data_IF_337572070524
#
_entry.id   IF_337572070524
#
_cell.length_a   1.000
_cell.length_b   1.000
_cell.length_c   1.000
_cell.angle_alpha   90.00
_cell.angle_beta   90.00
_cell.angle_gamma   90.00
#
_symmetry.space_group_name_H-M   'P 1'
#
loop_
_entity.id
_entity.type
_entity.pdbx_description
1 polymer ?
#
# COMPACT_ATOMS: atom_id res chain seq x y z
N UNK A 1 -30.22 -5.31 5.34
CA UNK A 1 -29.85 -4.43 6.43
C UNK A 1 -28.99 -5.25 7.63
N UNK A 2 -29.67 -5.81 8.27
CA UNK A 2 -28.57 -7.06 8.99
C UNK A 2 -28.63 -8.31 8.71
N UNK A 3 -28.11 -8.57 7.54
CA UNK A 3 -27.33 -9.24 6.97
C UNK A 3 -25.69 -9.06 6.38
N UNK A 4 -26.02 -7.08 5.98
CA UNK A 4 -24.69 -6.34 6.14
C UNK A 4 -23.66 -6.17 7.23
N UNK A 5 -24.45 -5.64 8.44
CA UNK A 5 -24.34 -5.80 9.83
C UNK A 5 -23.35 -7.19 10.74
N UNK A 6 -23.95 -7.82 10.43
CA UNK A 6 -23.16 -9.17 10.64
C UNK A 6 -22.25 -9.54 10.10
N UNK A 7 -22.11 -9.53 8.68
CA UNK A 7 -21.24 -9.99 7.71
C UNK A 7 -20.07 -9.15 7.81
N UNK A 8 -19.55 -7.99 7.80
CA UNK A 8 -18.83 -6.79 7.93
C UNK A 8 -18.51 -6.98 9.38
N UNK A 9 -19.31 -6.92 10.40
CA UNK A 9 -19.30 -7.03 11.68
C UNK A 9 -18.00 -8.76 11.87
N UNK A 10 -18.72 -9.95 11.67
CA UNK A 10 -18.00 -11.22 11.48
C UNK A 10 -16.79 -10.87 11.10
N UNK A 11 -16.45 -10.20 9.68
CA UNK A 11 -15.16 -10.18 9.41
C UNK A 11 -14.47 -9.25 9.90
N UNK A 12 -15.08 -8.47 10.48
CA UNK A 12 -13.73 -7.20 11.02
C UNK A 12 -13.44 -7.36 12.44
N UNK A 13 -14.24 -8.31 13.44
CA UNK A 13 -14.04 -8.95 14.36
C UNK A 13 -13.15 -9.41 14.60
N UNK A 14 -12.94 -10.64 13.55
CA UNK A 14 -11.79 -11.84 13.36
C UNK A 14 -10.73 -11.26 12.97
N UNK A 15 -10.44 -10.13 12.50
CA UNK A 15 -8.99 -9.02 11.87
C UNK A 15 -9.28 -7.93 12.58
N UNK A 16 -9.42 -7.50 13.93
CA UNK A 16 -9.23 -6.08 14.78
C UNK A 16 -7.72 -6.57 15.71
N UNK A 17 -7.20 -7.97 15.76
CA UNK A 17 -5.81 -8.11 16.05
C UNK A 17 -4.55 -7.65 15.79
N UNK A 18 -4.71 -6.97 14.45
CA UNK A 18 -3.48 -6.90 13.93
C UNK A 18 -3.61 -5.42 13.34
N UNK A 19 -2.34 -4.50 12.66
CA UNK A 19 -2.31 -3.35 12.76
C UNK A 19 -2.29 -2.97 11.00
N UNK A 20 -3.02 -3.60 10.23
CA UNK A 20 -2.68 -3.85 8.57
C UNK A 20 -4.42 -3.86 8.11
N UNK A 21 -5.42 -3.75 8.72
CA UNK A 21 -6.86 -4.32 8.66
C UNK A 21 -7.58 -3.05 8.99
N UNK A 22 -7.87 -2.44 8.43
CA UNK A 22 -9.02 -0.81 9.58
C UNK A 22 -9.76 -2.16 10.59
N UNK A 23 -9.59 -1.40 11.65
CA UNK A 23 -10.65 -2.06 13.00
C UNK A 23 -12.17 -1.17 12.81
N UNK A 24 -12.86 -1.99 12.80
CA UNK A 24 -14.25 -1.32 13.16
C UNK A 24 -14.84 -1.20 14.81
N UNK A 25 -14.62 -0.10 14.97
CA UNK A 25 -15.19 0.57 16.47
C UNK A 25 -16.30 0.08 16.37
N UNK A 26 -17.30 0.38 15.96
CA UNK A 26 -18.28 0.59 16.29
C UNK A 26 -19.45 0.57 14.87
N UNK A 27 -20.60 -0.51 15.18
CA UNK A 27 -21.63 0.14 14.13
C UNK A 27 -23.20 0.93 14.99
N UNK A 28 -23.23 1.95 14.10
CA UNK A 28 -24.73 2.33 14.38
C UNK A 28 -25.67 1.89 13.55
N UNK A 29 -26.91 2.01 14.23
CA UNK A 29 -28.41 2.12 13.24
C UNK A 29 -28.64 3.27 13.29
N UNK A 30 -29.16 4.44 12.57
CA UNK A 30 -29.94 5.48 12.87
C UNK A 30 -31.39 4.52 12.55
N UNK A 31 -32.07 5.12 13.29
CA UNK A 31 -33.78 5.15 12.58
C UNK A 31 -34.40 6.55 11.85
N UNK A 32 -34.36 6.52 10.58
CA UNK A 32 -35.02 7.68 10.12
C UNK A 32 -36.60 7.12 10.05
N UNK A 33 -37.45 8.32 10.11
CA UNK A 33 -38.98 8.31 9.46
C UNK A 33 -38.84 7.42 8.55
N UNK A 34 -40.21 6.61 8.22
CA UNK A 34 -40.27 6.01 7.21
C UNK A 34 -40.38 4.61 6.68
N UNK A 35 -39.47 4.00 7.78
CA UNK A 35 -38.76 2.89 8.09
C UNK A 35 -37.91 2.81 7.60
N UNK A 36 -37.45 4.00 6.83
CA UNK A 36 -35.44 4.00 6.55
C UNK A 36 -34.45 3.74 7.85
N UNK A 37 -33.92 3.22 7.61
CA UNK A 37 -32.26 2.66 8.63
C UNK A 37 -31.16 3.58 7.75
N UNK A 38 -30.29 4.35 8.35
CA UNK A 38 -28.89 4.55 8.08
C UNK A 38 -28.02 3.49 8.63
N UNK A 39 -27.18 3.31 7.90
CA UNK A 39 -25.90 2.45 9.10
C UNK A 39 -24.46 3.47 9.23
N UNK A 40 -24.34 3.62 10.00
CA UNK A 40 -22.84 3.96 10.44
C UNK A 40 -21.84 2.99 11.00
N UNK A 41 -20.68 3.38 10.26
CA UNK A 41 -19.47 2.56 10.37
C UNK A 41 -18.11 3.12 11.60
N UNK A 42 -17.84 2.98 12.81
CA UNK A 42 -17.29 4.09 13.16
C UNK A 42 -15.93 3.41 13.75
N UNK A 43 -14.78 3.88 12.64
CA UNK A 43 -13.26 3.29 12.56
C UNK A 43 -12.24 4.49 12.79
N UNK A 44 -11.40 4.19 12.97
CA UNK A 44 -10.36 5.24 13.46
C UNK A 44 -9.96 6.12 12.03
N UNK A 45 -9.48 7.43 12.47
CA UNK A 45 -9.52 8.16 11.29
C UNK A 45 -7.99 7.79 10.90
N UNK A 46 -8.20 8.03 9.58
CA UNK A 46 -7.10 8.02 8.27
C UNK A 46 -6.60 9.14 7.72
N UNK A 47 -5.32 9.47 7.92
CA UNK A 47 -5.04 10.48 6.93
C UNK A 47 -5.59 11.12 5.67
N UNK A 48 -5.66 10.09 4.70
CA UNK A 48 -6.32 9.96 3.46
C UNK A 48 -6.06 8.76 2.38
N UNK A 49 -6.58 8.80 1.67
CA UNK A 49 -6.64 7.52 0.70
C UNK A 49 -5.35 7.28 0.09
N UNK A 50 -4.36 6.28 -0.05
CA UNK A 50 -3.66 5.92 -1.25
C UNK A 50 -3.66 6.83 -2.40
N UNK A 51 -5.35 6.65 -3.23
CA UNK A 51 -5.45 7.59 -4.30
C UNK A 51 -5.11 9.06 -4.38
N UNK A 52 -5.69 9.63 -3.08
CA UNK A 52 -5.73 11.07 -2.94
C UNK A 52 -3.97 10.98 -2.85
N UNK A 53 -3.71 10.39 -2.18
CA UNK A 53 -1.66 10.29 -1.93
C UNK A 53 -0.87 9.88 -3.53
N UNK A 54 -1.26 9.35 -3.98
CA UNK A 54 -0.81 8.80 -5.45
C UNK A 54 -0.93 10.50 -6.44
N UNK A 55 -2.28 11.10 -6.17
CA UNK A 55 -2.25 12.13 -7.36
C UNK A 55 -1.27 13.20 -6.37
N UNK A 56 -1.36 13.14 -4.96
CA UNK A 56 -0.68 14.39 -4.44
C UNK A 56 0.81 14.42 -4.53
N UNK A 57 1.40 13.29 -4.87
CA UNK A 57 2.60 13.00 -4.58
C UNK A 57 2.80 12.06 -5.59
N UNK A 58 2.39 12.55 -7.15
CA UNK A 58 2.83 11.86 -8.26
C UNK A 58 4.10 11.74 -8.56
N UNK A 59 4.96 12.98 -8.48
CA UNK A 59 6.14 13.48 -8.87
C UNK A 59 7.20 12.74 -8.16
N UNK A 60 6.61 12.89 -6.53
CA UNK A 60 7.25 12.18 -5.25
C UNK A 60 7.06 10.85 -4.83
N UNK A 61 6.94 10.41 -5.03
CA UNK A 61 6.56 8.42 -5.26
C UNK A 61 8.31 7.90 -4.94
N UNK A 62 8.83 7.72 -4.33
CA UNK A 62 9.74 6.90 -3.72
C UNK A 62 9.89 5.75 -4.15
N UNK A 63 10.70 4.91 -4.74
CA UNK A 63 10.11 3.29 -4.88
C UNK A 63 10.39 2.22 -3.51
N UNK A 64 11.35 3.03 -2.60
CA UNK A 64 11.08 2.69 -1.30
C UNK A 64 10.02 2.57 -0.82
N UNK A 65 9.18 3.80 -1.12
CA UNK A 65 7.51 3.51 -0.29
C UNK A 65 6.54 2.98 -1.11
N UNK A 66 6.70 2.67 -2.27
CA UNK A 66 6.27 1.82 -3.38
C UNK A 66 6.17 0.18 -2.56
N UNK A 67 7.72 -0.18 -2.22
CA UNK A 67 7.54 -1.17 -1.92
C UNK A 67 7.11 -1.57 -0.13
N UNK A 68 7.46 -0.57 0.77
CA UNK A 68 6.68 -0.61 1.77
C UNK A 68 5.11 -0.84 1.48
N UNK A 69 4.63 0.07 0.82
CA UNK A 69 3.14 -0.03 0.60
C UNK A 69 2.79 -1.53 0.30
N UNK A 70 2.91 -1.60 -0.62
CA UNK A 70 3.13 -3.11 -1.45
C UNK A 70 3.11 -4.06 -0.48
N UNK A 71 4.68 -4.09 0.53
CA UNK A 71 4.58 -4.94 1.66
C UNK A 71 3.11 -5.04 2.55
N UNK A 72 3.07 -4.15 3.00
CA UNK A 72 2.00 -4.21 3.97
C UNK A 72 0.59 -4.55 3.37
N UNK A 73 0.31 -4.08 2.13
CA UNK A 73 -1.20 -4.46 1.22
C UNK A 73 -0.95 -6.04 1.31
N UNK A 74 0.32 -7.11 0.76
CA UNK A 74 0.20 -8.15 0.73
C UNK A 74 -0.19 -8.82 1.73
N UNK A 75 0.70 -8.35 3.46
CA UNK A 75 0.53 -9.03 4.10
C UNK A 75 -1.58 -9.14 4.94
N UNK A 76 -1.80 -8.20 4.20
CA UNK A 76 -2.69 -7.79 4.62
C UNK A 76 -3.87 -8.85 4.05
N UNK A 77 -3.71 -9.08 2.63
CA UNK A 77 -3.96 -9.79 1.56
C UNK A 77 -3.97 -10.83 1.91
N UNK A 78 -2.79 -11.59 2.42
CA UNK A 78 -2.08 -13.27 3.20
C UNK A 78 -3.08 -13.46 4.32
N UNK A 79 -3.41 -12.50 5.43
CA UNK A 79 -3.87 -12.51 6.27
C UNK A 79 -5.75 -12.81 6.15
N UNK A 80 -6.62 -12.16 4.81
CA UNK A 80 -7.64 -12.47 4.86
C UNK A 80 -8.03 -13.64 4.33
N UNK A 81 -6.66 -14.12 2.89
CA UNK A 81 -6.54 -15.47 2.16
C UNK A 81 -6.81 -16.22 3.00
N UNK A 82 -5.79 -16.12 4.37
CA UNK A 82 -5.60 -17.33 5.64
C UNK A 82 -6.98 -17.69 6.26
N UNK A 83 -7.49 -16.46 6.35
CA UNK A 83 -9.07 -16.76 7.05
C UNK A 83 -10.21 -16.95 6.31
N UNK A 84 -10.30 -17.25 4.76
CA UNK A 84 -10.97 -17.42 3.88
C UNK A 84 -11.69 -16.45 3.35
N UNK A 85 -11.48 -15.30 3.96
CA UNK A 85 -12.15 -14.11 3.65
C UNK A 85 -11.27 -13.50 2.19
N UNK A 86 -12.19 -13.36 1.22
CA UNK A 86 -11.61 -12.43 -0.22
C UNK A 86 -12.41 -10.96 -0.10
N UNK A 87 -11.60 -10.09 -0.65
CA UNK A 87 -12.42 -8.86 -0.05
C UNK A 87 -12.86 -8.48 -1.71
N UNK A 88 -12.58 -8.57 -2.92
CA UNK A 88 -13.10 -7.99 -4.17
C UNK A 88 -13.71 -7.17 -4.64
N UNK A 89 -13.00 -5.89 -3.85
CA UNK A 89 -12.65 -4.45 -4.60
C UNK A 89 -11.29 -4.15 -4.01
N UNK A 90 -10.02 -4.50 -3.86
CA UNK A 90 -8.98 -3.97 -3.99
C UNK A 90 -8.40 -2.83 -4.71
N UNK A 91 -8.41 -1.44 -4.14
CA UNK A 91 -7.95 -1.04 -5.19
C UNK A 91 -7.50 0.90 -4.62
N UNK A 92 -6.75 1.52 -5.25
CA UNK A 92 -6.24 2.69 -4.44
C UNK A 92 -7.08 3.60 -3.60
N UNK A 93 -8.42 3.90 -4.12
CA UNK A 93 -9.36 4.62 -3.25
C UNK A 93 -9.96 3.71 -1.60
N UNK A 94 -9.90 2.10 -1.83
CA UNK A 94 -10.28 1.49 -0.79
C UNK A 94 -9.17 1.31 0.59
N UNK A 95 -7.65 1.77 0.00
CA UNK A 95 -6.53 1.61 0.87
C UNK A 95 -6.22 2.80 1.64
N UNK A 96 -6.39 2.72 2.55
CA UNK A 96 -6.25 3.92 3.85
C UNK A 96 -4.86 4.32 4.08
N UNK A 97 -4.38 5.32 4.38
CA UNK A 97 -2.93 5.63 4.84
C UNK A 97 -3.06 6.02 6.60
N UNK A 98 -2.68 6.38 7.41
CA UNK A 98 -2.35 6.53 8.47
C UNK A 98 -1.44 7.69 8.31
N UNK A 99 -1.05 8.54 9.81
CA UNK A 99 -0.60 9.69 9.80
C UNK A 99 1.42 9.05 10.00
N UNK A 100 1.56 8.08 10.35
CA UNK A 100 2.48 6.98 9.72
C UNK A 100 3.52 6.45 8.56
N UNK A 101 2.29 6.53 7.57
CA UNK A 101 2.36 5.98 6.10
C UNK A 101 1.85 4.76 6.01
N UNK A 102 1.31 4.39 6.94
CA UNK A 102 1.21 2.53 6.70
C UNK A 102 -0.55 2.48 6.26
N UNK A 103 -0.37 0.98 5.41
CA UNK A 103 -1.64 0.86 4.62
C UNK A 103 -2.50 -0.49 5.27
N UNK A 104 -3.53 0.36 5.25
CA UNK A 104 -4.81 -0.32 5.70
C UNK A 104 -6.01 -0.48 5.02
N UNK A 105 -6.41 -1.88 4.84
CA UNK A 105 -7.54 -1.93 3.60
C UNK A 105 -9.29 -1.64 4.04
N UNK A 106 -9.90 -0.76 3.80
CA UNK A 106 -10.90 -0.65 3.69
C UNK A 106 -12.11 -1.34 2.81
N UNK A 107 -13.38 -1.08 3.35
CA UNK A 107 -14.53 -1.48 2.33
C UNK A 107 -15.04 -3.01 2.30
N UNK A 108 -15.05 -3.39 3.34
CA UNK A 108 -15.15 -5.04 2.50
C UNK A 108 -16.78 -5.21 3.09
N UNK A 109 -17.51 -3.92 2.09
CA UNK A 109 -18.93 -4.07 1.61
C UNK A 109 -19.36 -4.94 0.43
N UNK A 110 -18.14 -5.53 -0.30
CA UNK A 110 -18.06 -6.34 -0.83
C UNK A 110 -17.47 -7.80 -0.79
N UNK A 111 -16.56 -7.61 0.46
CA UNK A 111 -15.98 -8.74 0.99
C UNK A 111 -17.07 -10.28 1.00
N UNK A 112 -16.86 -11.34 0.72
CA UNK A 112 -17.04 -12.89 1.27
C UNK A 112 -16.64 -13.57 1.56
N UNK A 113 -16.66 -14.65 2.46
CA UNK A 113 -16.18 -15.93 2.46
C UNK A 113 -15.64 -16.37 0.80
N UNK A 114 -14.77 -17.30 0.99
CA UNK A 114 -13.89 -17.55 -0.14
C UNK A 114 -14.82 -18.99 -0.94
N UNK A 115 -15.36 -19.62 0.31
CA UNK A 115 -16.25 -20.83 -0.24
C UNK A 115 -17.55 -20.61 -1.04
N UNK A 116 -18.40 -19.29 -1.11
CA UNK A 116 -19.08 -18.77 -1.51
C UNK A 116 -19.70 -18.12 -2.92
N UNK A 117 -18.85 -18.42 -4.03
CA UNK A 117 -18.50 -17.41 -5.15
C UNK A 117 -20.24 -17.48 -6.09
N UNK A 118 -21.08 -16.22 -6.12
CA UNK A 118 -22.44 -16.59 -6.95
C UNK A 118 -22.53 -15.09 -7.44
N UNK A 119 -21.49 -13.99 -7.41
CA UNK A 119 -22.48 -13.38 -7.77
C UNK A 119 -20.83 -12.55 -8.46
N UNK A 120 -21.26 -11.39 -9.45
CA UNK A 120 -19.98 -10.74 -9.97
C UNK A 120 -19.87 -9.14 -8.97
N UNK A 121 -18.77 -9.27 -8.57
CA UNK A 121 -18.45 -7.59 -7.32
C UNK A 121 -17.34 -7.25 -8.10
N UNK A 122 -16.80 -6.17 -7.69
CA UNK A 122 -15.52 -4.93 -8.54
C UNK A 122 -15.82 -4.19 -8.85
N UNK A 123 -14.77 -3.30 -8.92
CA UNK A 123 -14.40 -1.97 -10.06
C UNK A 123 -14.00 -2.60 -11.04
N UNK A 124 -14.20 -2.02 -12.37
CA UNK A 124 -13.01 -2.15 -13.64
C UNK A 124 -11.67 -1.26 -13.34
N UNK A 125 -11.28 -2.25 -14.44
CA UNK A 125 -11.21 -3.02 -15.13
C UNK A 125 -10.86 -4.42 -14.31
N UNK A 126 -11.87 -5.20 -14.27
CA UNK A 126 -12.01 -6.84 -13.99
C UNK A 126 -10.91 -7.76 -14.13
N UNK A 127 -11.05 -8.56 -13.55
CA UNK A 127 -9.89 -10.02 -13.83
C UNK A 127 -10.73 -10.58 -15.15
N UNK A 128 -9.92 -11.42 -15.83
CA UNK A 128 -10.72 -11.49 -17.38
C UNK A 128 -11.47 -12.77 -17.00
N UNK A 129 -11.12 -13.40 -16.43
CA UNK A 129 -12.64 -14.70 -15.77
C UNK A 129 -13.19 -14.01 -15.94
N UNK A 130 -13.50 -13.27 -14.76
CA UNK A 130 -14.81 -12.87 -14.39
C UNK A 130 -15.13 -12.32 -15.58
N UNK A 131 -14.70 -11.44 -16.19
CA UNK A 131 -15.66 -10.77 -17.60
C UNK A 131 -15.95 -11.94 -19.00
N UNK A 132 -15.10 -12.84 -18.87
CA UNK A 132 -15.37 -14.08 -19.60
C UNK A 132 -16.12 -14.75 -19.45
N UNK A 133 -16.62 -14.73 -18.18
CA UNK A 133 -17.83 -15.84 -17.48
C UNK A 133 -18.58 -15.04 -16.92
N UNK A 134 -18.44 -13.44 -17.10
CA UNK A 134 -20.01 -12.77 -17.30
C UNK A 134 -20.22 -12.71 -18.56
N UNK A 135 -19.23 -12.65 -19.93
CA UNK A 135 -20.10 -12.44 -21.39
C UNK A 135 -20.50 -14.31 -21.89
N UNK A 136 -20.31 -14.97 -21.21
CA UNK A 136 -20.70 -16.70 -21.32
C UNK A 136 -22.20 -16.87 -20.80
N UNK A 137 -22.21 -16.12 -19.24
CA UNK A 137 -23.90 -16.42 -18.82
C UNK A 137 -24.79 -15.97 -18.93
N UNK A 138 -25.97 -16.24 -19.33
CA UNK A 138 -27.21 -15.77 -19.11
C UNK A 138 -27.98 -15.46 -18.21
N UNK A 139 -27.32 -16.09 -17.11
CA UNK A 139 -27.74 -16.49 -15.36
C UNK A 139 -27.40 -15.83 -14.68
N UNK A 140 -26.21 -15.17 -14.77
CA UNK A 140 -25.82 -14.09 -13.72
C UNK A 140 -25.25 -14.79 -12.46
N UNK A 141 -24.12 -16.07 -12.41
CA UNK A 141 -24.24 -17.04 -11.73
C UNK A 141 -22.78 -17.62 -11.74
N UNK A 142 -21.73 -16.62 -11.83
CA UNK A 142 -20.35 -17.01 -11.98
C UNK A 142 -19.34 -17.39 -10.99
N UNK A 143 -18.76 -18.39 -10.91
CA UNK A 143 -17.79 -19.41 -9.83
C UNK A 143 -16.56 -18.83 -10.53
N UNK A 144 -16.08 -18.23 -9.27
CA UNK A 144 -14.83 -18.20 -9.56
C UNK A 144 -13.53 -18.25 -8.84
N UNK A 145 -12.09 -18.15 -8.70
CA UNK A 145 -10.83 -17.99 -7.88
C UNK A 145 -11.47 -16.46 -7.06
N UNK A 146 -11.83 -16.39 -5.85
CA UNK A 146 -11.74 -14.21 -5.30
C UNK A 146 -10.32 -14.69 -4.92
N UNK A 147 -9.80 -15.51 -4.11
CA UNK A 147 -8.44 -14.86 -3.83
C UNK A 147 -7.47 -14.62 -5.00
N UNK A 148 -7.49 -15.35 -5.89
CA UNK A 148 -6.77 -14.78 -7.29
C UNK A 148 -7.44 -13.95 -7.93
N UNK A 149 -8.65 -13.46 -7.64
CA UNK A 149 -9.05 -11.85 -8.02
C UNK A 149 -8.66 -11.17 -7.57
N UNK A 150 -8.17 -11.30 -5.83
CA UNK A 150 -8.02 -10.06 -5.22
C UNK A 150 -6.43 -9.70 -5.17
N UNK A 151 -5.44 -11.32 -5.89
CA UNK A 151 -4.54 -10.62 -6.60
C UNK A 151 -4.39 -9.89 -7.83
N UNK A 152 -5.14 -10.37 -8.52
CA UNK A 152 -5.28 -9.62 -9.98
C UNK A 152 -5.35 -8.11 -9.72
N UNK A 153 -6.87 -7.65 -8.77
CA UNK A 153 -6.72 -6.24 -8.47
C UNK A 153 -5.46 -5.94 -7.83
N UNK A 154 -4.75 -6.13 -6.79
CA UNK A 154 -3.81 -6.44 -6.24
C UNK A 154 -2.29 -5.58 -7.64
N UNK A 155 -1.92 -6.16 -8.54
CA UNK A 155 -1.40 -6.59 -9.23
C UNK A 155 -1.42 -4.90 -10.28
N UNK A 156 -3.26 -4.59 -10.36
CA UNK A 156 -3.53 -3.13 -10.72
C UNK A 156 -3.03 -2.24 -9.93
N UNK A 157 -3.08 -2.46 -8.62
CA UNK A 157 -2.73 -1.51 -7.81
C UNK A 157 -1.24 -0.97 -7.59
N UNK A 158 -0.48 -1.99 -8.41
CA UNK A 158 1.06 -2.40 -7.98
C UNK A 158 1.61 -1.53 -9.15
N UNK A 159 0.83 -1.70 -10.23
CA UNK A 159 1.21 -0.61 -11.38
C UNK A 159 0.83 0.79 -10.85
N UNK A 160 -0.17 1.08 -10.39
CA UNK A 160 -0.71 1.86 -10.17
C UNK A 160 0.48 3.07 -9.25
N UNK A 161 0.80 2.11 -8.09
CA UNK A 161 1.76 2.59 -6.99
C UNK A 161 3.56 2.76 -8.08
N UNK A 162 3.29 2.33 -9.14
CA UNK A 162 4.77 2.67 -10.07
C UNK A 162 5.56 4.08 -10.00
N UNK A 163 6.52 4.97 -9.49
CA UNK A 163 6.36 6.53 -9.81
C UNK A 163 6.89 6.41 -11.29
N UNK A 164 6.00 7.84 -11.43
CA UNK A 164 5.82 8.05 -12.92
C UNK A 164 6.85 9.15 -13.49
N UNK A 165 7.70 9.66 -12.24
CA UNK A 165 8.98 9.77 -12.54
C UNK A 165 9.64 9.17 -13.60
N UNK A 166 9.56 7.69 -13.02
CA UNK A 166 10.14 6.83 -14.45
C UNK A 166 9.37 6.19 -15.28
N UNK A 167 8.38 6.25 -15.47
CA UNK A 167 7.76 5.62 -16.17
C UNK A 167 6.09 6.83 -16.77
N UNK A 168 6.16 7.04 -17.78
CA UNK A 168 4.98 7.03 -18.54
C UNK A 168 3.39 6.87 -18.59
N UNK A 169 2.82 7.42 -17.84
CA UNK A 169 1.74 6.79 -17.75
C UNK A 169 0.64 6.12 -19.19
N UNK A 170 0.53 5.12 -18.84
CA UNK A 170 0.00 4.28 -19.68
C UNK A 170 -1.46 4.46 -19.49
N UNK A 171 -2.06 3.96 -20.27
CA UNK A 171 -3.52 3.67 -20.39
C UNK A 171 -4.21 1.97 -19.53
N UNK A 172 -4.59 1.72 -18.38
CA UNK A 172 -4.45 0.18 -18.11
C UNK A 172 -5.51 -0.37 -18.77
N UNK A 173 -6.17 0.11 -20.00
CA UNK A 173 -7.03 -0.35 -20.36
C UNK A 173 -6.37 -1.07 -21.36
N UNK A 174 -5.62 -0.45 -22.19
CA UNK A 174 -4.57 -1.23 -23.14
C UNK A 174 -3.48 -2.15 -22.51
N UNK A 175 -3.71 -3.16 -21.32
CA UNK A 175 -3.46 -4.04 -21.07
C UNK A 175 -2.39 -5.29 -21.84
N UNK A 176 -2.51 -5.21 -23.39
CA UNK A 176 -1.57 -6.10 -23.81
C UNK A 176 -0.13 -5.67 -24.23
N UNK A 177 -0.19 -3.82 -24.54
CA UNK A 177 0.41 -2.76 -24.58
C UNK A 177 1.79 -3.00 -23.45
N UNK A 178 0.73 -2.97 -22.29
CA UNK A 178 1.39 -2.54 -20.83
C UNK A 178 2.75 -3.40 -20.52
N UNK A 179 2.16 -5.00 -20.75
CA UNK A 179 3.36 -5.90 -20.38
C UNK A 179 4.81 -6.16 -21.30
N UNK A 180 4.86 -5.50 -22.45
CA UNK A 180 5.90 -4.78 -23.27
C UNK A 180 6.25 -3.66 -23.18
N UNK A 181 5.49 -2.85 -22.64
CA UNK A 181 6.29 -1.17 -22.33
C UNK A 181 6.49 -1.32 -20.63
N UNK A 182 6.27 -1.99 -19.81
CA UNK A 182 6.39 -2.27 -18.49
C UNK A 182 8.40 -3.20 -18.23
N UNK A 183 8.48 -4.09 -19.33
CA UNK A 183 9.19 -4.95 -19.40
C UNK A 183 10.67 -4.07 -20.34
N UNK A 184 10.50 -3.33 -20.87
CA UNK A 184 11.48 -1.99 -21.88
C UNK A 184 12.13 -1.16 -21.04
N UNK A 185 11.26 -0.70 -19.82
CA UNK A 185 11.39 -0.10 -18.93
C UNK A 185 11.74 -0.80 -17.84
N UNK A 186 12.14 -1.74 -17.44
CA UNK A 186 12.86 -2.23 -16.53
C UNK A 186 14.19 -2.82 -16.49
N UNK A 187 14.45 -2.80 -18.05
CA UNK A 187 16.15 -3.08 -18.15
C UNK A 187 17.46 -2.64 -17.64
N UNK A 188 17.12 -1.57 -16.93
CA UNK A 188 18.11 -0.69 -16.32
C UNK A 188 18.11 -0.85 -14.81
N UNK A 189 17.34 -1.34 -13.60
CA UNK A 189 17.20 -1.49 -12.63
C UNK A 189 16.88 -2.93 -12.10
N UNK A 190 18.21 -3.97 -11.68
CA UNK A 190 17.25 -4.88 -11.05
C UNK A 190 16.50 -5.19 -9.63
N UNK A 191 16.22 -4.23 -9.26
CA UNK A 191 15.14 -4.20 -7.84
C UNK A 191 14.05 -3.64 -8.41
N UNK A 192 14.00 -2.84 -9.01
CA UNK A 192 12.99 -2.46 -10.31
C UNK A 192 11.92 -3.54 -11.11
N UNK A 193 12.76 -4.10 -11.29
CA UNK A 193 12.73 -5.61 -12.07
C UNK A 193 11.77 -6.39 -11.30
N UNK A 194 11.99 -7.09 -10.16
CA UNK A 194 11.90 -7.90 -9.33
C UNK A 194 10.08 -7.15 -9.02
N UNK A 195 10.05 -6.16 -8.50
CA UNK A 195 8.98 -5.75 -8.43
C UNK A 195 7.92 -5.82 -9.69
N UNK A 196 8.19 -5.09 -11.30
CA UNK A 196 7.66 -5.44 -12.46
C UNK A 196 7.45 -6.78 -12.51
N UNK A 197 8.19 -7.85 -12.15
CA UNK A 197 7.76 -9.08 -11.95
C UNK A 197 6.41 -9.98 -11.46
N UNK A 198 6.31 -9.21 -10.29
CA UNK A 198 5.19 -9.01 -9.60
C UNK A 198 3.47 -8.64 -10.19
N UNK A 199 4.20 -7.41 -10.72
CA UNK A 199 3.11 -6.66 -11.21
C UNK A 199 2.44 -7.98 -12.59
N UNK A 200 3.80 -8.48 -13.41
CA UNK A 200 2.80 -9.15 -14.43
C UNK A 200 2.87 -10.55 -14.15
N UNK A 201 2.77 -10.89 -13.08
CA UNK A 201 2.45 -12.17 -12.27
C UNK A 201 1.43 -12.60 -11.58
N UNK A 202 0.87 -11.14 -11.10
CA UNK A 202 -0.31 -10.81 -10.52
C UNK A 202 -1.60 -10.87 -11.43
N UNK A 203 -1.00 -10.29 -13.03
CA UNK A 203 -1.78 -9.47 -13.77
C UNK A 203 -1.81 -11.17 -15.26
N UNK A 204 -1.43 -11.92 -14.65
CA UNK A 204 -1.48 -13.26 -15.70
C UNK A 204 -3.07 -13.43 -15.81
N UNK A 205 -3.39 -13.41 -17.23
CA UNK A 205 -5.00 -13.92 -17.29
C UNK A 205 -5.40 -15.45 -17.13
N UNK A 206 -4.21 -16.57 -16.41
CA UNK A 206 -4.83 -17.41 -16.12
C UNK A 206 -4.84 -16.98 -14.66
N UNK A 207 -6.17 -17.68 -13.86
CA UNK A 207 -5.78 -17.14 -12.12
C UNK A 207 -5.21 -17.96 -11.38
N UNK A 208 -4.79 -19.56 -11.68
CA UNK A 208 -4.21 -20.40 -10.69
C UNK A 208 -2.11 -20.18 -11.55
N UNK A 209 -1.70 -19.31 -12.06
CA UNK A 209 -0.64 -18.95 -12.24
C UNK A 209 -0.13 -17.55 -11.71
N UNK A 210 -1.33 -16.92 -11.38
CA UNK A 210 -0.89 -15.78 -9.90
C UNK A 210 -0.46 -16.22 -8.75
N UNK A 211 0.27 -15.45 -8.36
CA UNK A 211 1.06 -16.06 -7.24
C UNK A 211 -0.27 -15.75 -5.97
N UNK A 212 0.72 -16.05 -4.90
CA UNK A 212 -0.40 -16.31 -3.56
C UNK A 212 0.00 -14.99 -2.54
N UNK A 213 -0.81 -14.41 -1.90
CA UNK A 213 -0.07 -13.13 -1.28
C UNK A 213 0.84 -13.52 -0.12
N UNK A 214 1.19 -14.64 -0.14
CA UNK A 214 2.24 -15.32 1.15
C UNK A 214 3.58 -15.23 -0.04
N UNK A 215 3.28 -15.66 -0.82
CA UNK A 215 4.23 -15.75 -2.12
C UNK A 215 5.17 -14.05 -2.13
N UNK A 216 3.84 -13.01 -2.52
CA UNK A 216 4.19 -11.64 -2.56
C UNK A 216 5.07 -11.27 -1.73
N UNK A 217 4.73 -11.74 -0.29
CA UNK A 217 5.56 -11.15 1.11
C UNK A 217 6.71 -11.53 1.33
N UNK A 218 7.01 -12.52 0.80
CA UNK A 218 8.59 -13.12 0.74
C UNK A 218 8.90 -12.70 -0.26
N UNK A 219 8.66 -12.19 -1.25
CA UNK A 219 8.95 -11.49 -2.57
C UNK A 219 9.73 -10.02 -2.08
N UNK A 220 8.46 -9.26 -1.55
CA UNK A 220 8.88 -7.57 -0.99
C UNK A 220 9.42 -7.90 0.04
N UNK A 221 9.57 -8.45 0.86
CA UNK A 221 10.99 -8.24 2.24
C UNK A 221 12.11 -8.75 1.28
N UNK A 222 12.45 -9.27 0.63
CA UNK A 222 13.13 -9.87 -0.34
C UNK A 222 13.94 -8.66 -1.13
N UNK A 223 12.99 -7.70 -1.71
CA UNK A 223 13.77 -6.34 -2.01
C UNK A 223 14.35 -5.55 -1.38
N UNK A 224 15.46 -5.54 -1.34
CA UNK A 224 16.95 -5.11 -0.09
C UNK A 224 15.78 -3.05 0.03
N UNK A 225 16.09 -2.32 1.19
CA UNK A 225 14.98 -1.07 0.90
C UNK A 225 16.29 -0.62 0.33
N UNK A 226 15.66 0.00 -1.07
CA UNK A 226 16.34 0.92 -1.91
C UNK A 226 16.76 2.11 -1.05
N UNK A 227 18.18 1.89 -0.23
CA UNK A 227 18.56 3.16 0.13
C UNK A 227 18.78 4.23 -0.80
N UNK A 228 17.36 4.95 -0.49
CA UNK A 228 17.56 6.30 -1.89
C UNK A 228 18.96 6.73 -1.32
N UNK A 229 19.66 7.33 -1.75
CA UNK A 229 21.11 7.39 -1.95
C UNK A 229 20.85 8.89 -1.78
N UNK A 230 20.46 9.72 -0.46
CA UNK A 230 19.94 11.00 -0.03
C UNK A 230 21.17 11.29 -0.35
N UNK A 231 21.80 12.53 -0.98
CA UNK A 231 22.32 13.41 -1.46
C UNK A 231 22.86 14.26 0.15
N UNK A 232 24.02 14.05 0.99
CA UNK A 232 24.07 14.34 1.87
C UNK A 232 23.64 16.09 1.92
N UNK A 233 23.02 16.33 2.60
CA UNK A 233 22.69 18.11 2.35
C UNK A 233 23.54 18.91 2.40
N UNK A 234 25.18 18.76 3.05
CA UNK A 234 25.68 19.75 3.52
C UNK A 234 26.88 19.50 2.04
N UNK A 235 27.43 18.56 1.49
CA UNK A 235 28.04 18.39 0.43
C UNK A 235 27.84 17.18 -1.03
N UNK A 236 26.48 17.47 -0.88
CA UNK A 236 25.26 16.59 -2.07
C UNK A 236 26.57 15.60 -2.68
N UNK A 237 27.32 14.66 -1.62
CA UNK A 237 27.59 13.41 -2.31
C UNK A 237 27.10 12.13 -1.44
N UNK A 238 27.04 10.97 -2.77
CA UNK A 238 26.45 10.05 -2.69
C UNK A 238 26.57 8.91 -1.20
N UNK A 239 25.59 9.01 -0.39
CA UNK A 239 26.09 8.15 0.59
C UNK A 239 25.25 6.68 0.86
N UNK A 240 25.93 5.95 1.29
CA UNK A 240 25.71 4.55 1.46
C UNK A 240 25.38 3.94 3.02
N UNK A 241 25.75 4.72 4.09
CA UNK A 241 25.48 5.16 5.28
C UNK A 241 24.82 6.52 5.88
N UNK A 242 23.37 6.39 5.83
CA UNK A 242 23.10 7.42 6.62
C UNK A 242 22.52 7.52 8.04
N UNK A 243 23.10 8.44 8.86
CA UNK A 243 22.75 9.07 9.66
C UNK A 243 21.35 9.91 9.56
N UNK A 244 20.49 9.15 10.18
CA UNK A 244 18.54 9.25 10.19
C UNK A 244 18.64 10.43 10.70
N UNK A 245 17.88 11.65 10.20
CA UNK A 245 17.35 12.56 11.15
C UNK A 245 15.60 12.11 11.40
N UNK A 246 15.34 12.41 13.05
CA UNK A 246 14.07 11.83 13.22
C UNK A 246 12.38 12.12 11.64
N UNK A 247 12.72 13.32 11.26
CA UNK A 247 12.49 13.56 10.04
C UNK A 247 12.11 12.67 8.85
N UNK A 248 12.95 12.08 8.74
CA UNK A 248 13.46 11.07 7.28
C UNK A 248 13.51 12.07 6.19
N UNK A 249 13.62 13.24 6.11
CA UNK A 249 13.56 14.22 5.40
C UNK A 249 15.28 14.51 4.68
N UNK A 250 15.74 14.07 5.93
CA UNK A 250 17.41 15.15 5.89
C UNK A 250 18.42 13.69 6.04
N UNK A 251 19.59 13.83 5.28
CA UNK A 251 20.73 12.92 5.67
C UNK A 251 21.79 13.69 5.72
N UNK A 252 23.10 13.62 6.11
CA UNK A 252 23.83 14.30 6.37
C UNK A 252 25.24 12.66 6.33
N UNK A 253 26.28 12.91 5.60
CA UNK A 253 27.11 12.32 5.32
C UNK A 253 28.00 12.51 7.01
N UNK A 254 29.17 11.01 7.13
CA UNK A 254 29.74 10.91 8.79
C UNK A 254 30.57 11.87 8.62
N UNK A 255 30.93 12.35 7.43
CA UNK A 255 32.15 13.36 7.51
C UNK A 255 31.57 15.28 7.91
N UNK A 256 30.50 15.41 6.66
CA UNK A 256 29.49 16.66 7.35
C UNK A 256 28.83 16.76 8.67
N UNK A 257 28.87 15.40 9.03
CA UNK A 257 28.46 15.43 10.75
C UNK A 257 29.06 15.47 11.52
N UNK A 258 30.41 15.20 11.27
CA UNK A 258 31.17 15.19 12.51
C UNK A 258 31.91 16.91 12.80
N UNK A 259 32.00 17.12 11.30
CA UNK A 259 32.33 18.83 10.83
C UNK A 259 31.44 19.67 11.54
N UNK A 260 29.99 19.04 11.78
CA UNK A 260 28.69 20.55 11.96
C UNK A 260 28.76 20.19 13.31
N UNK A 261 28.96 18.82 13.78
CA UNK A 261 29.03 18.56 15.42
C UNK A 261 29.94 19.38 15.83
N UNK A 262 31.13 19.88 15.29
CA UNK A 262 32.06 20.29 16.23
C UNK A 262 31.47 22.16 15.94
N UNK A 263 31.14 22.42 15.37
CA UNK A 263 30.64 23.92 14.59
C UNK A 263 29.32 24.00 15.59
N UNK A 264 28.19 23.10 15.63
CA UNK A 264 27.11 23.61 16.03
C UNK A 264 26.35 23.11 17.74
N UNK A 265 25.96 23.97 18.00
CA UNK A 265 25.26 23.31 19.41
C UNK A 265 24.16 22.96 20.09
N UNK A 266 23.91 21.99 19.21
CA UNK A 266 22.61 20.94 19.00
C UNK A 266 21.22 20.73 18.53
N UNK A 267 21.03 21.95 17.74
CA UNK A 267 19.95 22.00 17.14
C UNK A 267 19.79 22.02 15.56
N UNK A 268 18.63 21.52 15.12
CA UNK A 268 19.50 21.42 13.51
C UNK A 268 17.01 21.72 13.08
N UNK A 269 17.17 22.62 11.91
CA UNK A 269 16.02 22.75 11.87
C UNK A 269 15.67 21.67 10.15
N UNK A 270 14.57 21.28 9.68
CA UNK A 270 13.90 20.88 8.35
C UNK A 270 14.00 21.51 7.33
N UNK A 271 14.34 21.53 6.36
CA UNK A 271 14.08 23.27 5.31
C UNK A 271 12.95 22.78 4.31
N UNK A 272 12.32 21.45 4.62
CA UNK A 272 11.31 20.50 4.16
C UNK A 272 10.39 20.83 4.93
N UNK A 273 10.74 20.13 6.33
CA UNK A 273 9.39 19.83 7.38
C UNK A 273 9.26 20.88 8.03
N UNK A 274 10.26 21.71 8.52
CA UNK A 274 10.20 22.25 9.48
C UNK A 274 10.63 22.17 11.17
N UNK A 275 10.62 20.87 10.91
CA UNK A 275 10.82 19.56 12.16
C UNK A 275 12.21 20.41 12.49
N UNK A 276 12.37 21.01 14.21
CA UNK A 276 13.33 20.89 15.03
C UNK A 276 13.60 19.51 15.43
N UNK A 277 15.00 19.77 15.36
CA UNK A 277 15.40 18.25 16.10
C UNK A 277 16.54 18.90 17.32
N UNK A 278 16.37 18.41 18.07
CA UNK A 278 17.21 18.70 18.95
C UNK A 278 18.41 17.31 20.11
N UNK A 279 19.57 17.78 20.01
CA UNK A 279 20.30 16.03 20.03
C UNK A 279 21.13 16.70 21.37
N UNK A 280 20.52 15.59 22.12
CA UNK A 280 21.15 15.04 23.33
C UNK A 280 22.36 14.35 23.62
N UNK A 281 23.68 14.96 23.58
CA UNK A 281 24.70 13.58 23.77
C UNK A 281 24.67 13.46 25.08
N UNK A 282 24.51 12.04 25.89
CA UNK A 282 24.92 11.21 26.48
C UNK A 282 26.17 10.15 26.02
N UNK A 283 26.61 9.78 26.55
CA UNK A 283 28.18 9.43 26.52
C UNK A 283 28.33 8.87 25.49
N UNK A 284 28.88 8.86 24.58
CA UNK A 284 29.85 8.35 23.42
C UNK A 284 29.44 6.93 22.63
N UNK A 285 28.26 6.62 22.50
CA UNK A 285 27.46 6.22 21.90
C UNK A 285 26.19 6.31 21.43
N UNK A 286 25.74 6.68 20.30
CA UNK A 286 23.99 6.47 19.94
C UNK A 286 23.47 8.03 20.29
N UNK A 287 23.25 9.15 19.43
CA UNK A 287 22.65 10.18 19.65
C UNK A 287 21.41 9.85 19.86
N UNK A 288 21.00 9.86 20.86
CA UNK A 288 19.46 10.14 21.32
C UNK A 288 18.19 11.57 20.41
N UNK A 289 17.89 11.44 19.80
CA UNK A 289 16.93 12.13 19.06
C UNK A 289 15.56 12.53 20.09
N UNK A 290 15.29 13.86 19.77
CA UNK A 290 14.13 14.43 20.37
C UNK A 290 12.95 14.77 19.52
N UNK A 291 12.23 14.49 18.83
CA UNK A 291 11.40 15.58 18.24
C UNK A 291 10.58 16.47 19.49
N UNK A 292 10.68 17.69 19.57
CA UNK A 292 10.01 18.69 20.14
C UNK A 292 8.47 18.54 19.38
N UNK A 293 7.32 17.86 19.69
CA UNK A 293 6.33 18.42 18.86
C UNK A 293 5.66 19.91 18.51
N UNK A 294 5.65 21.15 18.31
CA UNK A 294 5.10 22.39 17.95
C UNK A 294 3.59 22.33 18.49
#
# INVERSE_FOLDING_TARGET
MVALEAHYHRIVTRLCSDGHIVPLLHVYENNIANNQSELWLIMPRYSMSLRDYLIKNIHQMHFSRTVSFALSIANSLAKLHHLEIVHRDIKSSNIMLDDNEQCYIIDFGTAKSALYNKTILGTFPLPPEIVAAYLQQHTGFVTYDGAAADIYSFGLLLYEMLPKSSYQQLDINALPNVKQLLLAQAQSKAHLQVYIDQILACLDPIPTKRPRADDLVVIFQSIPPTIEIKLCMSCEERERTVRFLPCQHKVMCEQCWQQWRTLNNTKVECIICKTIVTIHTQDNYDATFFVQPN
#
